data_IF_265715468970
#
_entry.id   IF_265715468970
#
_cell.length_a   1.000
_cell.length_b   1.000
_cell.length_c   1.000
_cell.angle_alpha   90.00
_cell.angle_beta   90.00
_cell.angle_gamma   90.00
#
_symmetry.space_group_name_H-M   'P 1'
#
loop_
_entity.id
_entity.type
_entity.pdbx_description
1 polymer ?
#
# COMPACT_ATOMS: atom_id res chain seq x y z
N UNK A 1 0.39 -15.77 -53.99
CA UNK A 1 -0.79 -15.43 -53.28
C UNK A 1 -0.23 -16.00 -51.68
N UNK A 2 -0.15 -14.89 -51.16
CA UNK A 2 0.17 -15.82 -49.84
C UNK A 2 -0.61 -14.20 -48.89
N UNK A 3 -1.45 -15.16 -48.11
CA UNK A 3 -2.25 -14.60 -46.98
C UNK A 3 -0.81 -13.91 -45.80
N UNK A 4 -0.22 -12.86 -45.29
CA UNK A 4 0.12 -12.72 -44.31
C UNK A 4 -0.95 -12.45 -42.93
N UNK A 5 -1.42 -13.18 -41.97
CA UNK A 5 -2.28 -13.09 -41.22
C UNK A 5 -1.66 -12.46 -39.76
N UNK A 6 -1.39 -10.91 -39.79
CA UNK A 6 -0.86 -10.59 -38.68
C UNK A 6 -1.79 -10.73 -37.77
N UNK A 7 -0.91 -11.15 -36.74
CA UNK A 7 -1.40 -11.98 -35.44
C UNK A 7 -1.06 -11.00 -34.24
N UNK A 8 -1.96 -10.30 -33.95
CA UNK A 8 -1.55 -9.45 -32.60
C UNK A 8 -1.24 -10.12 -31.37
N UNK A 9 0.57 -10.08 -31.44
CA UNK A 9 0.37 -10.60 -30.04
C UNK A 9 -0.21 -9.91 -28.45
N UNK A 10 -1.02 -10.66 -28.43
CA UNK A 10 -1.79 -10.45 -26.97
C UNK A 10 -0.42 -10.71 -26.02
N UNK A 11 0.38 -9.31 -25.17
CA UNK A 11 0.75 -9.35 -24.36
C UNK A 11 0.18 -10.22 -23.21
N UNK A 12 0.57 -11.44 -22.39
CA UNK A 12 -0.23 -11.73 -21.37
C UNK A 12 -0.04 -10.59 -20.02
N UNK A 13 -0.54 -10.04 -19.78
CA UNK A 13 -0.87 -9.44 -18.45
C UNK A 13 -0.49 -9.68 -17.22
N UNK A 14 1.04 -10.13 -17.00
CA UNK A 14 0.92 -10.82 -15.65
C UNK A 14 0.32 -10.72 -14.31
N UNK A 15 -0.71 -10.82 -14.00
CA UNK A 15 -1.37 -10.83 -13.23
C UNK A 15 -0.35 -11.45 -12.17
N UNK A 16 -0.32 -10.83 -11.10
CA UNK A 16 0.71 -11.49 -9.46
C UNK A 16 -0.71 -12.60 -8.91
N UNK A 17 0.33 -13.59 -9.01
CA UNK A 17 0.01 -14.59 -8.13
C UNK A 17 -0.33 -14.98 -6.85
N UNK A 18 0.19 -13.74 -6.30
CA UNK A 18 0.36 -13.66 -4.67
C UNK A 18 -0.41 -12.61 -4.51
N UNK A 19 -1.12 -12.13 -2.90
CA UNK A 19 -1.74 -11.54 -2.94
C UNK A 19 -0.56 -10.62 -1.63
N UNK A 20 -0.23 -8.96 -2.49
CA UNK A 20 0.68 -8.66 -1.87
C UNK A 20 0.66 -6.48 -1.85
N UNK A 21 1.16 -6.51 -0.80
CA UNK A 21 0.63 -5.07 -0.94
C UNK A 21 2.19 -4.33 -0.15
N UNK A 22 2.64 -2.83 -1.05
CA UNK A 22 3.48 -2.40 -0.38
C UNK A 22 3.04 -0.71 -0.36
N UNK A 23 3.32 -0.35 0.92
CA UNK A 23 2.63 1.56 1.10
C UNK A 23 4.23 1.87 1.30
N UNK A 24 4.33 3.17 0.78
CA UNK A 24 5.64 4.34 1.62
C UNK A 24 4.78 5.21 1.37
N UNK A 25 5.45 6.04 2.73
CA UNK A 25 4.58 7.18 3.28
C UNK A 25 5.70 7.94 3.80
N UNK A 26 5.56 9.26 4.79
CA UNK A 26 6.78 9.52 5.54
C UNK A 26 6.53 9.08 7.03
N UNK A 27 8.12 8.74 7.56
CA UNK A 27 8.14 8.40 9.04
C UNK A 27 7.19 9.41 9.99
N UNK A 28 5.72 9.54 9.70
CA UNK A 28 5.47 10.57 10.70
C UNK A 28 4.35 9.59 12.08
N UNK A 29 4.09 9.75 13.22
CA UNK A 29 2.95 9.19 14.12
C UNK A 29 1.65 8.96 13.49
N UNK A 30 1.43 9.63 12.81
CA UNK A 30 0.05 9.62 12.20
C UNK A 30 0.08 8.68 10.93
N UNK A 31 1.29 8.52 10.65
CA UNK A 31 1.02 7.11 9.17
C UNK A 31 0.97 6.43 9.78
N UNK A 32 1.07 5.76 11.11
CA UNK A 32 0.96 4.38 11.47
C UNK A 32 -0.24 3.83 11.79
N UNK A 33 -0.99 4.89 11.53
CA UNK A 33 -2.67 4.25 11.81
C UNK A 33 -2.74 4.01 10.40
N UNK A 34 -2.33 4.75 9.42
CA UNK A 34 -2.97 4.08 7.80
C UNK A 34 -2.13 3.08 7.61
N UNK A 35 -1.09 2.37 8.14
CA UNK A 35 -0.28 1.34 7.89
C UNK A 35 -1.00 -0.20 8.80
N UNK A 36 -1.80 0.33 9.82
CA UNK A 36 -2.84 -0.39 10.22
C UNK A 36 -3.97 -0.59 9.61
N UNK A 37 -4.59 0.62 9.09
CA UNK A 37 -5.68 0.57 8.14
C UNK A 37 -5.84 -0.79 7.03
N UNK A 38 -4.37 -0.60 6.25
CA UNK A 38 -3.92 -1.79 5.15
C UNK A 38 -3.74 -2.83 5.43
N UNK A 39 -2.93 -3.41 6.83
CA UNK A 39 -2.79 -4.21 7.49
C UNK A 39 -4.26 -5.33 7.85
N UNK A 40 -5.44 -4.14 8.46
CA UNK A 40 -6.20 -4.72 8.62
C UNK A 40 -7.32 -4.86 7.08
N UNK A 41 -7.01 -4.54 6.24
CA UNK A 41 -7.93 -4.98 4.78
C UNK A 41 -7.46 -5.86 4.22
N UNK A 42 -6.20 -6.49 4.48
CA UNK A 42 -5.49 -7.72 4.32
C UNK A 42 -5.72 -9.02 4.84
N UNK A 43 -5.76 -8.49 6.36
CA UNK A 43 -6.40 -9.78 6.91
C UNK A 43 -7.80 -10.07 6.72
N UNK A 44 -8.44 -9.40 6.78
CA UNK A 44 -9.78 -9.41 6.41
C UNK A 44 -10.06 -10.86 5.30
N UNK A 45 -9.77 -10.23 4.35
CA UNK A 45 -9.53 -11.08 3.04
C UNK A 45 -8.74 -12.82 3.43
N UNK A 46 -8.02 -12.41 4.06
CA UNK A 46 -7.41 -14.07 4.58
C UNK A 46 -7.90 -14.57 5.48
N UNK A 47 -8.89 -14.12 6.58
CA UNK A 47 -10.57 -14.89 7.18
C UNK A 47 -9.42 -15.31 8.42
N UNK A 48 -7.84 -14.31 9.17
CA UNK A 48 -7.44 -14.54 10.27
C UNK A 48 -8.20 -13.88 11.63
N UNK A 49 -8.32 -14.80 12.53
CA UNK A 49 -8.58 -14.44 13.78
C UNK A 49 -8.20 -12.70 14.40
N UNK A 50 -9.62 -12.29 15.52
CA UNK A 50 -9.04 -11.37 15.73
C UNK A 50 -7.58 -10.64 16.48
N UNK A 51 -7.43 -12.15 17.76
CA UNK A 51 -6.33 -12.53 18.34
C UNK A 51 -5.42 -12.35 17.75
N UNK A 52 -4.75 -12.74 16.29
CA UNK A 52 -4.42 -12.90 15.36
C UNK A 52 -3.94 -10.95 14.59
N UNK A 53 -5.09 -11.14 14.20
CA UNK A 53 -4.77 -9.30 13.63
C UNK A 53 -4.42 -8.75 15.04
N UNK A 54 -4.62 -8.72 15.74
CA UNK A 54 -3.87 -7.86 16.87
C UNK A 54 -2.75 -8.02 17.16
N UNK A 55 -2.13 -9.16 17.21
CA UNK A 55 -0.55 -9.52 17.12
C UNK A 55 -0.11 -9.16 16.33
N UNK A 56 -0.11 -9.13 15.02
CA UNK A 56 0.15 -8.55 13.99
C UNK A 56 -0.02 -6.85 14.20
N UNK A 57 -1.25 -6.69 14.10
CA UNK A 57 -0.61 -5.09 14.15
C UNK A 57 -0.02 -4.61 15.00
N UNK A 58 0.01 -5.29 16.33
CA UNK A 58 0.74 -4.90 17.55
C UNK A 58 2.46 -4.94 16.73
N UNK A 59 2.97 -5.84 16.52
CA UNK A 59 4.14 -5.96 16.02
C UNK A 59 4.55 -4.99 15.11
N UNK A 60 3.76 -5.03 14.26
CA UNK A 60 4.06 -4.15 12.97
C UNK A 60 3.86 -2.75 13.07
N UNK A 61 3.38 -1.88 14.82
CA UNK A 61 3.41 -0.59 14.55
C UNK A 61 4.41 -0.51 15.65
N UNK A 62 4.81 -1.48 16.18
CA UNK A 62 6.05 -1.43 17.07
C UNK A 62 7.16 -1.54 15.86
N UNK A 63 7.16 -1.96 15.37
CA UNK A 63 8.92 -2.23 14.14
C UNK A 63 8.97 -0.06 13.20
N UNK A 64 7.30 0.25 13.02
CA UNK A 64 6.84 1.25 12.72
C UNK A 64 7.10 2.67 13.21
N UNK A 65 6.64 2.49 14.57
CA UNK A 65 6.99 3.17 15.75
C UNK A 65 8.57 3.52 15.71
N UNK A 66 9.34 2.59 15.83
CA UNK A 66 10.93 2.32 16.18
C UNK A 66 11.49 3.33 14.61
N UNK A 67 10.98 3.00 13.66
CA UNK A 67 11.46 4.27 12.13
C UNK A 67 11.11 5.73 13.15
N UNK A 68 9.81 5.99 13.28
CA UNK A 68 8.99 7.19 13.65
C UNK A 68 10.41 8.18 14.37
N UNK A 69 10.26 7.31 15.42
CA UNK A 69 11.23 7.61 16.85
C UNK A 69 13.15 7.64 16.30
N UNK A 70 13.58 6.73 15.83
CA UNK A 70 14.91 6.01 16.02
C UNK A 70 15.47 6.51 14.56
N UNK A 71 14.95 6.50 13.07
CA UNK A 71 15.66 6.27 12.33
C UNK A 71 16.10 7.31 11.44
N UNK A 72 15.43 8.66 11.60
CA UNK A 72 15.82 10.23 11.08
C UNK A 72 16.53 11.37 11.77
N UNK A 73 16.61 10.69 13.02
CA UNK A 73 16.86 11.91 14.34
C UNK A 73 16.28 12.64 14.09
N UNK A 74 14.96 13.08 14.34
CA UNK A 74 13.86 14.10 14.43
C UNK A 74 13.33 14.86 12.74
N UNK A 75 13.90 14.28 12.13
CA UNK A 75 13.57 14.52 10.43
C UNK A 75 12.62 13.52 10.39
N UNK A 76 11.87 13.51 9.27
CA UNK A 76 11.46 12.85 8.50
C UNK A 76 11.67 11.78 7.11
N UNK A 77 12.10 11.08 6.98
CA UNK A 77 12.06 10.11 5.67
C UNK A 77 11.01 8.88 5.53
N UNK A 78 11.23 8.21 4.66
CA UNK A 78 10.56 7.18 4.00
C UNK A 78 10.47 6.00 5.22
N UNK A 79 8.90 5.71 5.44
CA UNK A 79 8.66 4.35 6.31
C UNK A 79 7.88 3.59 5.25
N UNK A 80 8.57 2.03 4.96
CA UNK A 80 8.12 1.81 3.44
C UNK A 80 7.47 0.40 4.90
N UNK A 81 6.16 -0.28 4.46
CA UNK A 81 5.87 -1.49 4.13
C UNK A 81 5.43 -2.62 3.69
N UNK A 82 5.75 -3.08 3.15
CA UNK A 82 5.45 -4.43 2.48
C UNK A 82 4.90 -6.07 3.44
N UNK A 83 3.86 -5.93 2.31
CA UNK A 83 2.96 -7.49 2.81
C UNK A 83 2.94 -8.06 2.00
N UNK A 84 3.14 -9.53 2.16
CA UNK A 84 3.35 -10.70 1.20
C UNK A 84 2.54 -12.35 1.57
N UNK A 85 1.56 -12.90 1.13
CA UNK A 85 1.28 -13.82 1.77
C UNK A 85 1.62 -15.04 0.62
N UNK A 86 2.62 -15.88 1.11
CA UNK A 86 3.17 -17.25 0.50
C UNK A 86 2.56 -18.31 0.89
N UNK A 87 2.52 -19.74 0.44
CA UNK A 87 2.28 -20.92 1.07
C UNK A 87 1.31 -20.74 2.41
N UNK A 88 1.84 -20.59 3.40
CA UNK A 88 0.89 -20.61 4.14
C UNK A 88 1.48 -19.72 5.66
N UNK A 89 2.41 -19.00 4.77
CA UNK A 89 2.90 -17.55 5.49
C UNK A 89 2.70 -16.37 5.29
N UNK A 90 2.50 -15.12 6.13
CA UNK A 90 2.18 -13.72 6.32
C UNK A 90 3.55 -13.16 6.50
N UNK A 91 4.03 -12.62 5.43
CA UNK A 91 5.41 -11.88 5.91
C UNK A 91 4.98 -10.52 5.61
N UNK A 92 5.56 -9.64 6.85
CA UNK A 92 5.45 -8.93 6.79
C UNK A 92 6.82 -8.04 6.69
N UNK A 93 6.91 -7.13 6.03
CA UNK A 93 8.71 -6.38 6.38
C UNK A 93 8.70 -5.03 6.57
N UNK A 94 9.49 -4.18 7.31
CA UNK A 94 8.88 -2.62 7.32
C UNK A 94 10.56 -2.63 7.08
N UNK A 95 10.78 -1.25 6.30
CA UNK A 95 11.96 -0.41 6.17
C UNK A 95 12.16 0.94 6.06
N UNK A 96 13.14 1.21 6.66
CA UNK A 96 13.53 2.83 6.23
C UNK A 96 14.90 3.16 5.71
N UNK A 97 15.39 3.92 5.31
CA UNK A 97 17.01 4.56 4.68
C UNK A 97 17.83 5.32 5.82
N UNK A 98 16.98 5.47 6.82
CA UNK A 98 17.75 6.29 7.95
C UNK A 98 19.02 5.99 8.86
N UNK A 99 19.33 6.25 9.65
CA UNK A 99 20.74 5.91 10.46
C UNK A 99 21.33 4.78 10.92
N UNK A 100 19.84 3.46 10.33
CA UNK A 100 20.59 2.53 10.66
C UNK A 100 20.36 1.92 12.27
N UNK A 101 20.63 0.48 12.36
CA UNK A 101 20.64 0.05 13.82
C UNK A 101 21.97 0.30 14.49
N UNK A 102 22.37 1.76 15.26
CA UNK A 102 23.24 1.84 16.22
C UNK A 102 23.33 1.61 17.59
N UNK A 103 24.18 0.26 17.87
CA UNK A 103 24.03 -0.28 19.03
C UNK A 103 24.41 1.00 20.37
N UNK A 104 23.27 1.00 20.97
CA UNK A 104 23.40 2.30 22.24
C UNK A 104 24.28 1.66 23.15
N UNK A 105 25.10 2.25 23.87
CA UNK A 105 25.65 2.08 25.49
C UNK A 105 24.29 1.90 26.06
N UNK A 106 24.64 1.01 27.23
CA UNK A 106 23.07 1.01 28.02
C UNK A 106 23.34 1.86 29.05
N UNK A 107 22.34 3.19 29.13
CA UNK A 107 22.44 4.42 29.88
C UNK A 107 21.60 3.73 31.37
N UNK A 108 22.45 3.25 32.32
CA UNK A 108 21.83 3.24 33.82
C UNK A 108 20.91 3.62 34.14
N UNK A 109 19.47 3.33 34.34
CA UNK A 109 18.14 3.20 34.66
C UNK A 109 17.23 3.24 33.67
N UNK A 110 17.49 3.44 32.01
CA UNK A 110 16.30 3.28 31.13
C UNK A 110 16.20 1.76 30.48
N UNK A 111 15.57 1.33 31.32
CA UNK A 111 15.30 -0.40 31.01
C UNK A 111 14.11 -0.58 30.60
N UNK A 112 12.97 0.90 29.91
CA UNK A 112 12.02 0.72 28.87
C UNK A 112 12.52 0.47 27.43
N UNK A 113 14.09 0.91 27.01
CA UNK A 113 14.02 1.04 25.78
C UNK A 113 14.41 -0.46 24.99
N UNK A 114 14.12 -1.84 25.24
CA UNK A 114 14.01 -2.59 24.84
C UNK A 114 13.03 -3.53 24.69
N UNK A 115 11.58 -3.13 25.26
CA UNK A 115 10.30 -3.44 25.36
C UNK A 115 9.73 -3.99 23.75
N UNK A 116 10.01 -3.10 22.89
CA UNK A 116 9.77 -2.89 21.82
C UNK A 116 10.21 -4.16 20.68
N UNK A 117 11.52 -4.31 20.59
CA UNK A 117 11.77 -5.42 20.12
C UNK A 117 11.64 -7.12 20.54
N UNK A 118 11.59 -6.59 21.64
CA UNK A 118 11.20 -7.91 22.16
C UNK A 118 9.71 -8.79 22.17
N UNK A 119 8.74 -7.45 21.88
CA UNK A 119 6.94 -7.53 21.53
C UNK A 119 7.27 -7.89 20.32
N UNK A 120 7.87 -7.15 18.94
CA UNK A 120 8.15 -7.76 18.07
C UNK A 120 8.29 -9.36 17.79
N UNK A 121 8.84 -9.95 18.77
CA UNK A 121 9.70 -10.98 18.95
C UNK A 121 9.06 -12.06 19.61
N UNK A 122 7.98 -11.92 20.38
CA UNK A 122 7.45 -12.45 20.68
C UNK A 122 5.67 -12.44 19.90
N UNK A 123 5.54 -11.45 19.26
CA UNK A 123 4.23 -11.56 18.53
C UNK A 123 4.39 -12.15 17.30
N UNK A 124 5.61 -12.21 16.84
CA UNK A 124 6.18 -12.91 15.55
C UNK A 124 6.24 -14.21 15.64
N UNK A 125 6.06 -14.96 14.67
CA UNK A 125 6.18 -16.76 14.83
C UNK A 125 7.97 -16.64 14.34
N UNK A 126 8.57 -16.04 13.54
CA UNK A 126 9.74 -15.56 13.22
C UNK A 126 10.18 -13.69 12.85
N UNK A 127 10.68 -14.00 13.28
CA UNK A 127 11.79 -12.22 12.83
C UNK A 127 13.37 -12.26 12.90
N UNK A 128 13.69 -11.34 11.50
CA UNK A 128 14.69 -10.70 11.46
C UNK A 128 15.01 -9.55 11.35
N UNK A 129 15.78 -8.76 11.71
CA UNK A 129 16.86 -7.47 11.81
C UNK A 129 17.82 -7.51 10.70
N UNK A 130 17.75 -6.79 9.88
CA UNK A 130 18.73 -6.41 8.68
C UNK A 130 18.90 -5.01 9.16
N UNK A 131 20.23 -4.28 8.59
CA UNK A 131 20.84 -2.97 9.18
C UNK A 131 22.27 -2.70 9.34
N UNK A 132 22.14 -1.77 9.00
CA UNK A 132 24.22 -1.19 9.30
C UNK A 132 23.72 0.30 9.53
N UNK A 133 25.28 0.73 10.57
CA UNK A 133 25.28 2.00 10.50
C UNK A 133 25.46 3.12 9.42
N UNK A 134 24.13 3.97 9.00
CA UNK A 134 24.04 4.46 8.00
C UNK A 134 23.38 3.60 6.41
N UNK A 135 22.96 2.77 6.80
CA UNK A 135 22.38 1.97 5.83
C UNK A 135 20.77 1.40 5.86
N UNK A 136 20.26 2.38 6.87
CA UNK A 136 18.60 2.02 7.48
C UNK A 136 18.44 0.73 8.17
N UNK A 137 17.11 0.37 8.16
CA UNK A 137 16.73 -0.78 8.67
C UNK A 137 15.59 -1.32 8.38
N UNK A 138 16.18 -2.97 8.30
CA UNK A 138 14.84 -3.60 7.53
C UNK A 138 14.76 -4.83 8.73
N UNK A 139 13.31 -5.05 9.03
CA UNK A 139 12.60 -5.70 10.17
C UNK A 139 11.09 -6.78 9.20
N UNK A 140 12.17 -8.01 9.30
CA UNK A 140 10.92 -8.85 8.81
C UNK A 140 10.83 -9.53 9.66
N UNK A 141 9.44 -9.57 9.66
CA UNK A 141 8.39 -10.62 10.58
C UNK A 141 7.53 -11.24 9.71
N UNK A 142 7.25 -13.07 10.25
CA UNK A 142 6.62 -14.21 9.53
C UNK A 142 5.78 -14.68 10.68
N UNK A 143 4.61 -14.41 10.04
CA UNK A 143 3.34 -15.22 10.96
C UNK A 143 2.64 -16.23 9.97
N UNK A 144 2.88 -17.41 10.94
CA UNK A 144 1.87 -18.43 9.77
C UNK A 144 0.44 -18.60 10.32
N UNK A 145 -0.22 -18.77 8.81
CA UNK A 145 -1.89 -19.04 8.95
C UNK A 145 -1.90 -19.92 9.31
N UNK A 146 -1.98 -21.41 9.08
CA UNK A 146 -2.42 -22.88 9.13
C UNK A 146 -1.51 -23.85 9.71
N UNK A 147 -0.43 -23.86 9.90
CA UNK A 147 0.77 -24.71 10.80
C UNK A 147 1.87 -23.81 10.35
N UNK A 148 3.60 -24.53 10.78
CA UNK A 148 4.56 -24.55 10.37
C UNK A 148 5.03 -24.40 9.05
N UNK A 149 5.05 -23.02 8.43
CA UNK A 149 6.17 -22.98 7.23
C UNK A 149 7.67 -22.67 7.35
N UNK A 150 8.62 -22.81 6.87
CA UNK A 150 9.57 -22.83 6.88
C UNK A 150 10.08 -22.16 5.45
N UNK A 151 9.46 -21.60 5.07
CA UNK A 151 9.92 -20.47 3.70
C UNK A 151 9.95 -19.02 4.07
N UNK A 152 11.23 -18.59 3.97
CA UNK A 152 11.33 -17.48 3.62
C UNK A 152 11.04 -16.60 2.24
N UNK A 153 10.21 -15.37 2.06
CA UNK A 153 10.37 -15.12 0.80
C UNK A 153 12.03 -14.24 0.92
N UNK A 154 12.90 -14.71 0.29
CA UNK A 154 14.26 -14.74 -0.01
C UNK A 154 14.73 -13.12 -0.47
N UNK A 155 13.68 -12.87 -1.29
CA UNK A 155 13.81 -11.09 -1.79
C UNK A 155 12.92 -10.23 -1.93
N UNK A 156 12.76 -9.35 -1.21
CA UNK A 156 11.42 -8.36 -1.61
C UNK A 156 11.42 -8.49 -2.70
N UNK A 157 10.47 -8.04 -3.89
CA UNK A 157 10.64 -8.53 -5.45
C UNK A 157 11.43 -6.79 -5.45
N UNK A 158 12.47 -6.51 -6.41
CA UNK A 158 13.04 -5.60 -6.28
C UNK A 158 12.17 -4.30 -6.66
N UNK A 159 11.95 -3.30 -6.33
CA UNK A 159 11.50 -1.88 -6.74
C UNK A 159 11.58 -2.06 -8.11
N UNK A 160 10.33 -1.71 -8.63
CA UNK A 160 10.27 -1.97 -10.51
C UNK A 160 10.50 -0.44 -10.29
N UNK A 161 11.86 -0.33 -10.53
CA UNK A 161 12.18 0.99 -10.79
C UNK A 161 11.70 1.86 -11.97
N UNK A 162 11.92 0.68 -13.09
CA UNK A 162 11.49 1.22 -14.61
C UNK A 162 9.91 1.30 -14.43
N UNK A 163 9.07 1.04 -13.52
CA UNK A 163 7.75 1.60 -13.71
C UNK A 163 7.52 2.89 -12.71
N UNK A 164 7.10 4.40 -13.52
CA UNK A 164 6.78 5.71 -12.72
C UNK A 164 5.79 5.38 -12.27
N UNK A 165 6.16 5.81 -11.03
CA UNK A 165 4.65 5.52 -9.71
C UNK A 165 4.03 6.62 -10.23
N UNK A 166 2.98 6.66 -9.78
CA UNK A 166 2.22 7.98 -9.53
C UNK A 166 2.60 9.05 -8.23
N UNK A 167 2.84 10.00 -8.78
CA UNK A 167 3.45 10.87 -7.79
C UNK A 167 2.32 11.04 -6.41
N UNK A 168 2.82 11.18 -5.26
CA UNK A 168 2.13 11.27 -3.88
C UNK A 168 2.76 11.62 -2.49
N UNK A 169 2.49 12.31 -1.38
CA UNK A 169 2.89 11.90 0.01
C UNK A 169 3.01 10.28 0.50
N UNK A 170 1.65 9.79 -0.05
CA UNK A 170 2.13 8.19 0.44
C UNK A 170 1.97 8.06 -1.55
N UNK A 171 1.97 6.24 -1.44
CA UNK A 171 2.33 6.04 -1.99
C UNK A 171 2.20 4.34 -2.20
N UNK A 172 1.02 3.72 -2.67
CA UNK A 172 0.63 2.00 -2.19
C UNK A 172 0.20 1.43 -3.39
N UNK A 173 1.27 0.24 -3.35
CA UNK A 173 0.35 -0.69 -4.73
C UNK A 173 0.44 -2.08 -4.08
N UNK A 174 -0.66 -2.80 -4.55
CA UNK A 174 -1.36 -3.83 -4.07
C UNK A 174 -1.64 -4.61 -5.45
N UNK A 175 -1.26 -5.98 -5.21
CA UNK A 175 -2.19 -6.73 -6.56
C UNK A 175 -3.01 -6.99 -7.26
N UNK A 176 -3.28 -6.86 -7.92
CA UNK A 176 -4.81 -6.73 -8.73
C UNK A 176 -5.42 -8.38 -8.37
N UNK A 177 -6.26 -7.78 -7.85
CA UNK A 177 -6.93 -9.43 -6.80
C UNK A 177 -7.74 -8.94 -5.52
N UNK A 178 -8.06 -10.04 -4.47
CA UNK A 178 -8.66 -9.84 -3.55
C UNK A 178 -8.39 -8.94 -2.76
N UNK A 179 -7.48 -8.48 -2.58
CA UNK A 179 -6.73 -7.40 -1.42
C UNK A 179 -6.89 -6.16 -1.89
N UNK A 180 -7.13 -5.59 -3.07
CA UNK A 180 -7.14 -4.66 -3.89
C UNK A 180 -8.27 -3.41 -3.28
N UNK A 181 -9.73 -3.86 -2.77
CA UNK A 181 -10.78 -2.66 -2.74
C UNK A 181 -10.24 -2.88 -1.13
N UNK A 182 -10.75 -4.07 -0.21
CA UNK A 182 -10.15 -3.83 1.02
C UNK A 182 -8.84 -2.97 1.61
N UNK A 183 -7.89 -3.39 1.25
CA UNK A 183 -6.67 -2.32 1.33
C UNK A 183 -6.73 -0.95 1.14
N UNK A 184 -7.22 -0.41 -0.26
CA UNK A 184 -6.94 0.56 -0.89
C UNK A 184 -8.36 1.53 0.16
N UNK A 185 -9.40 0.82 0.17
CA UNK A 185 -10.70 1.12 0.97
C UNK A 185 -10.49 1.96 2.17
N UNK A 186 -9.74 1.03 2.77
CA UNK A 186 -9.70 1.38 4.58
C UNK A 186 -8.69 2.42 4.24
N UNK A 187 -7.37 2.67 3.08
CA UNK A 187 -6.19 3.51 3.34
C UNK A 187 -6.89 4.65 3.19
N UNK A 188 -7.71 5.08 1.79
CA UNK A 188 -8.75 6.40 1.70
C UNK A 188 -9.85 6.41 2.81
N UNK A 189 -9.95 5.57 3.43
CA UNK A 189 -11.23 5.97 4.46
C UNK A 189 -10.37 6.69 5.43
N UNK A 190 -9.29 6.54 5.78
CA UNK A 190 -8.65 6.82 6.85
C UNK A 190 -7.90 8.04 6.55
N UNK A 191 -7.63 8.30 5.09
CA UNK A 191 -7.28 9.71 4.94
C UNK A 191 -8.32 10.70 4.54
N UNK A 192 -9.23 10.47 3.87
CA UNK A 192 -10.14 11.12 3.92
C UNK A 192 -10.85 11.49 5.58
N UNK A 193 -10.60 10.93 6.43
CA UNK A 193 -11.24 11.01 7.75
C UNK A 193 -10.20 12.19 8.66
N UNK A 194 -8.90 11.99 8.03
CA UNK A 194 -7.79 12.88 8.41
C UNK A 194 -7.95 13.94 7.64
N UNK A 195 -8.57 14.51 6.62
CA UNK A 195 -8.40 15.31 5.72
C UNK A 195 -9.91 16.22 5.68
N UNK A 196 -10.55 15.93 7.25
CA UNK A 196 -11.66 16.48 7.63
C UNK A 196 -13.06 16.10 6.98
N UNK A 197 -12.91 14.99 6.30
CA UNK A 197 -14.16 14.68 5.11
C UNK A 197 -15.53 14.09 5.82
N UNK A 198 -16.60 15.04 6.15
CA UNK A 198 -17.74 14.81 6.38
C UNK A 198 -18.54 12.53 6.17
N UNK A 199 -19.01 12.27 6.92
CA UNK A 199 -18.93 10.83 6.90
C UNK A 199 -19.72 10.26 5.51
N UNK A 200 -20.58 11.18 4.67
CA UNK A 200 -21.04 11.22 3.36
C UNK A 200 -19.77 10.78 2.37
N UNK A 201 -18.85 12.34 2.42
CA UNK A 201 -17.56 12.36 1.60
C UNK A 201 -16.93 10.96 2.01
N UNK A 202 -16.73 10.93 2.94
CA UNK A 202 -15.71 9.37 3.37
C UNK A 202 -16.67 8.13 2.66
N UNK A 203 -17.52 8.25 2.70
CA UNK A 203 -18.56 7.16 1.52
C UNK A 203 -18.23 6.84 0.50
N UNK A 204 -18.08 8.31 0.12
CA UNK A 204 -18.03 9.03 -1.35
C UNK A 204 -16.75 8.41 -1.92
N UNK A 205 -16.00 8.68 -1.32
CA UNK A 205 -14.63 8.31 -1.28
C UNK A 205 -14.06 6.90 -1.58
N UNK A 206 -15.04 5.94 -0.93
CA UNK A 206 -14.64 4.78 -0.53
C UNK A 206 -15.64 4.23 -2.17
N UNK A 207 -16.65 4.68 -2.31
CA UNK A 207 -17.69 4.39 -3.95
C UNK A 207 -16.17 4.85 -4.99
N UNK A 208 -15.25 5.59 -4.74
CA UNK A 208 -14.49 5.95 -6.08
C UNK A 208 -13.76 4.94 -6.00
N UNK A 209 -13.29 4.70 -5.10
CA UNK A 209 -12.07 3.69 -4.45
C UNK A 209 -12.12 2.01 -4.98
N UNK A 210 -13.72 1.69 -4.70
CA UNK A 210 -13.90 0.73 -4.95
C UNK A 210 -14.38 0.53 -6.62
N UNK A 211 -14.36 1.73 -7.26
CA UNK A 211 -14.83 1.80 -9.09
C UNK A 211 -13.51 2.15 -9.31
N UNK A 212 -12.04 2.38 -8.78
CA UNK A 212 -10.75 1.83 -9.23
C UNK A 212 -10.37 0.14 -8.71
N UNK A 213 -10.74 -0.26 -8.29
CA UNK A 213 -10.64 -1.75 -7.94
C UNK A 213 -10.75 -2.51 -8.64
N UNK A 214 -12.39 -2.24 -9.38
CA UNK A 214 -12.95 -3.28 -10.05
C UNK A 214 -12.59 -3.06 -11.42
N UNK A 215 -12.04 -1.67 -11.82
CA UNK A 215 -11.71 -1.79 -13.47
C UNK A 215 -10.01 -1.06 -13.57
N UNK A 216 -9.22 -0.78 -12.60
CA UNK A 216 -8.12 -0.19 -12.89
C UNK A 216 -7.26 -2.33 -13.50
N UNK A 217 -7.46 -2.93 -12.60
CA UNK A 217 -6.86 -4.46 -13.78
C UNK A 217 -6.94 -4.70 -15.01
N UNK A 218 -8.07 -3.82 -15.36
CA UNK A 218 -8.27 -4.20 -16.83
C UNK A 218 -7.73 -3.10 -17.64
N UNK A 219 -6.37 -2.82 -17.45
CA UNK A 219 -5.77 -1.20 -18.03
C UNK A 219 -4.52 -1.27 -17.29
N UNK A 220 -4.50 -1.75 -16.16
CA UNK A 220 -2.69 -1.26 -15.59
C UNK A 220 -1.99 -1.96 -16.70
N UNK A 221 -0.57 -1.51 -16.41
CA UNK A 221 0.93 -2.15 -16.91
C UNK A 221 1.62 -2.58 -15.71
N UNK A 222 1.73 -3.58 -15.69
CA UNK A 222 2.10 -4.76 -14.57
C UNK A 222 1.23 -5.25 -14.02
N UNK A 223 1.49 -6.06 -12.74
CA UNK A 223 0.79 -6.72 -12.20
C UNK A 223 -0.59 -5.88 -11.04
N UNK A 224 0.51 -4.97 -10.29
CA UNK A 224 0.08 -4.40 -8.77
C UNK A 224 -0.54 -2.68 -9.47
N UNK A 225 -2.12 -2.73 -9.45
CA UNK A 225 -2.78 -1.38 -9.05
C UNK A 225 -2.14 -0.25 -7.80
N UNK A 226 -1.44 0.56 -8.82
CA UNK A 226 -0.44 1.59 -7.94
C UNK A 226 -1.38 3.11 -7.86
N UNK A 227 -1.15 3.27 -6.65
CA UNK A 227 -1.78 4.62 -6.36
C UNK A 227 -0.89 5.78 -5.93
N UNK A 228 -0.88 7.08 -6.11
CA UNK A 228 -0.13 7.99 -5.30
C UNK A 228 -0.96 8.90 -4.78
N UNK A 229 -1.42 9.45 -3.36
CA UNK A 229 -2.43 9.93 -2.59
C UNK A 229 -1.99 10.93 -2.04
N UNK A 230 -2.27 12.33 -2.00
CA UNK A 230 -1.81 13.50 -1.37
C UNK A 230 -3.22 13.96 -0.61
N UNK A 231 -3.14 13.94 1.09
CA UNK A 231 -4.73 14.11 1.22
C UNK A 231 -4.41 15.86 2.11
N UNK A 232 -4.91 16.97 1.34
CA UNK A 232 -4.36 17.98 2.28
C UNK A 232 -5.77 18.19 2.84
N UNK A 233 -6.30 19.28 3.55
CA UNK A 233 -7.17 19.60 4.44
C UNK A 233 -8.40 19.82 3.52
N UNK A 234 -9.71 18.85 3.42
CA UNK A 234 -10.88 18.82 3.18
C UNK A 234 -10.84 18.39 1.36
N UNK A 235 -9.60 18.04 0.94
CA UNK A 235 -9.47 17.31 -0.36
C UNK A 235 -8.85 16.50 -0.34
N UNK A 236 -8.65 15.23 -1.48
CA UNK A 236 -7.64 14.04 -1.26
C UNK A 236 -7.86 14.17 -3.07
N UNK A 237 -6.76 13.94 -3.23
CA UNK A 237 -6.02 13.90 -4.79
C UNK A 237 -5.47 12.61 -5.28
N UNK A 238 -5.96 11.71 -5.76
CA UNK A 238 -6.19 9.72 -6.07
C UNK A 238 -5.39 10.16 -7.63
N UNK A 239 -3.96 9.60 -7.66
CA UNK A 239 -3.42 9.44 -8.64
C UNK A 239 -3.27 7.83 -9.17
N UNK A 240 -3.52 7.51 -10.15
CA UNK A 240 -3.61 6.26 -10.44
C UNK A 240 -3.04 5.90 -11.93
N UNK A 241 -2.15 5.00 -11.88
CA UNK A 241 -1.15 4.60 -13.01
C UNK A 241 -0.43 3.41 -12.64
N UNK A 242 1.09 3.32 -13.51
CA UNK A 242 0.60 3.71 -15.16
C UNK A 242 -0.36 2.64 -15.81
N UNK A 243 -1.41 3.41 -16.17
CA UNK A 243 -2.30 2.44 -17.21
C UNK A 243 -2.02 2.34 -18.90
N UNK A 244 -2.03 1.52 -19.61
CA UNK A 244 -2.60 1.59 -20.80
C UNK A 244 -2.95 2.80 -21.44
N UNK A 245 -2.40 2.74 -22.64
CA UNK A 245 -2.96 3.74 -23.86
C UNK A 245 -4.86 3.82 -23.80
N UNK A 246 -5.36 5.14 -23.75
CA UNK A 246 -6.42 5.23 -23.38
C UNK A 246 -7.03 4.55 -22.25
N UNK A 247 -6.70 3.90 -21.20
CA UNK A 247 -7.05 3.39 -20.31
C UNK A 247 -7.60 4.44 -19.02
N UNK A 248 -7.17 5.26 -18.77
CA UNK A 248 -7.59 6.48 -18.10
C UNK A 248 -9.77 6.58 -18.94
N UNK A 249 -9.72 7.08 -19.95
CA UNK A 249 -10.96 7.13 -20.34
C UNK A 249 -12.16 6.02 -19.92
N UNK A 250 -11.35 4.25 -20.62
CA UNK A 250 -12.01 3.22 -19.80
C UNK A 250 -11.79 2.76 -18.70
N UNK A 251 -11.74 3.85 -17.81
CA UNK A 251 -12.18 3.94 -15.87
C UNK A 251 -13.01 4.56 -16.05
N UNK A 252 -12.89 6.00 -16.48
CA UNK A 252 -14.27 6.74 -16.48
C UNK A 252 -15.44 6.18 -17.18
N UNK A 253 -15.36 5.70 -18.36
CA UNK A 253 -16.79 5.44 -18.40
C UNK A 253 -16.75 4.21 -17.94
N UNK A 254 -16.49 3.05 -17.75
CA UNK A 254 -16.87 1.91 -17.08
C UNK A 254 -17.84 1.97 -15.84
N UNK A 255 -17.13 2.93 -15.33
CA UNK A 255 -18.47 3.34 -13.99
C UNK A 255 -19.36 3.65 -14.33
N UNK A 256 -19.94 3.98 -15.32
CA UNK A 256 -21.38 4.15 -15.42
C UNK A 256 -22.18 3.07 -15.17
N UNK A 257 -23.50 3.31 -14.55
CA UNK A 257 -24.77 2.16 -13.84
C UNK A 257 -26.31 3.11 -14.65
N UNK A 258 -26.19 2.37 -15.61
CA UNK A 258 -27.07 2.65 -16.94
C UNK A 258 -27.03 3.73 -17.68
N UNK A 259 -28.42 4.67 -17.13
CA UNK A 259 -28.87 6.07 -17.69
C UNK A 259 -27.98 7.15 -16.98
N UNK A 260 -27.63 6.37 -15.65
CA UNK A 260 -26.72 7.31 -14.81
C UNK A 260 -25.40 7.77 -15.27
N UNK A 261 -24.89 8.71 -15.02
CA UNK A 261 -23.68 9.48 -15.31
C UNK A 261 -22.40 8.46 -14.89
N UNK A 262 -21.45 8.29 -15.13
CA UNK A 262 -20.17 7.61 -14.27
C UNK A 262 -20.18 7.81 -12.72
N UNK A 263 -19.81 7.12 -12.02
CA UNK A 263 -19.74 7.04 -10.37
C UNK A 263 -18.66 8.23 -10.55
N UNK A 264 -17.29 7.74 -11.28
CA UNK A 264 -16.23 8.16 -10.83
C UNK A 264 -16.65 10.34 -11.47
N UNK A 265 -16.99 10.44 -12.85
CA UNK A 265 -17.64 11.87 -12.59
C UNK A 265 -18.27 12.45 -11.74
N UNK A 266 -19.13 11.51 -11.43
CA UNK A 266 -20.19 12.57 -10.07
C UNK A 266 -19.39 12.75 -8.80
N UNK A 267 -18.65 12.17 -8.32
CA UNK A 267 -18.06 11.76 -7.36
C UNK A 267 -16.70 12.46 -6.94
N UNK A 268 -15.93 12.84 -8.46
CA UNK A 268 -14.98 13.84 -8.45
C UNK A 268 -14.79 15.20 -8.74
N UNK A 269 -14.36 16.23 -8.25
CA UNK A 269 -14.54 17.70 -8.34
C UNK A 269 -13.77 17.64 -9.63
N UNK A 270 -12.41 17.39 -10.15
CA UNK A 270 -11.79 17.41 -11.23
C UNK A 270 -11.19 16.24 -11.76
N UNK A 271 -10.56 15.92 -12.67
CA UNK A 271 -9.73 14.50 -12.92
C UNK A 271 -8.90 15.40 -14.67
N UNK A 272 -7.92 14.60 -14.47
CA UNK A 272 -6.77 14.92 -15.51
C UNK A 272 -6.02 13.97 -15.58
N UNK A 273 -5.35 13.34 -16.70
CA UNK A 273 -5.07 12.69 -17.14
C UNK A 273 -3.67 13.14 -18.18
N UNK A 274 -2.86 12.60 -17.85
CA UNK A 274 -0.81 12.60 -18.16
C UNK A 274 -0.40 11.51 -18.65
N UNK A 275 0.18 11.99 -20.01
CA UNK A 275 0.91 10.80 -20.77
C UNK A 275 1.80 10.93 -19.88
N UNK A 276 2.72 10.02 -19.68
CA UNK A 276 3.92 9.02 -19.30
C UNK A 276 4.63 7.99 -20.53
N UNK A 277 6.09 7.87 -20.46
CA UNK A 277 6.48 7.00 -21.09
C UNK A 277 6.21 5.36 -20.76
N UNK A 278 6.07 5.19 -19.78
CA UNK A 278 5.38 4.07 -19.25
C UNK A 278 3.55 3.77 -18.96
N UNK A 279 2.77 5.00 -19.65
CA UNK A 279 1.74 4.87 -19.94
C UNK A 279 1.07 6.21 -18.95
N UNK A 280 -0.20 6.03 -18.82
CA UNK A 280 -1.33 7.32 -18.47
C UNK A 280 -1.20 6.99 -16.86
N UNK A 281 -1.25 8.42 -16.40
CA UNK A 281 -1.69 8.39 -14.81
C UNK A 281 -2.85 9.30 -14.76
N UNK A 282 -3.68 8.80 -14.41
CA UNK A 282 -5.26 9.29 -13.94
C UNK A 282 -5.34 9.96 -12.79
N UNK A 283 -5.62 11.28 -12.72
CA UNK A 283 -5.31 12.35 -11.18
C UNK A 283 -6.96 12.04 -11.10
N UNK A 284 -7.47 11.88 -9.84
CA UNK A 284 -8.54 12.38 -9.22
C UNK A 284 -8.84 13.25 -8.02
N UNK A 285 -9.53 14.52 -8.36
CA UNK A 285 -9.63 15.16 -7.00
C UNK A 285 -11.25 15.42 -6.29
N UNK A 286 -10.89 14.42 -5.35
CA UNK A 286 -12.11 14.51 -4.34
C UNK A 286 -12.20 15.65 -3.17
N UNK A 287 -13.73 16.53 -3.14
CA UNK A 287 -13.38 17.30 -1.92
C UNK A 287 -14.56 16.93 -1.25
N UNK A 288 -14.79 17.32 -0.03
CA UNK A 288 -15.68 16.90 0.87
C UNK A 288 -17.02 17.70 0.50
N UNK A 289 -17.91 16.98 0.02
CA UNK A 289 -19.14 17.64 -0.01
C UNK A 289 -19.83 18.71 0.94
N UNK A 290 -19.87 19.63 0.47
CA UNK A 290 -21.03 20.94 1.42
C UNK A 290 -22.22 20.47 2.13
#
# INVERSE_FOLDING_TARGET
MSLLMSAGADLPTKTSTKPEFRIVLPSRPENVAVIRQALAGAIEVLGLSESRLLDINTAVSEACNNVVVHAYEGEHGPLEVYLCVQDSELEVVVRDDGVGIRPKAPEPGLEVQGLGLSLIQTLSDRVEFHGGVDQGTEVRMAFSLNGESESWIRDMPPDDDDIRRPPGELVIAVSAGPLAAPVLGRVIAMLAARADFSLEGISEAQLVTDSLAANVPRVIVGANIQLGIDSPPEELVVRVGPLQEGGANRIMDASALGDLPPVLERLTKEHQVEGSPNGEILSLTLVNPA
#
